data_IF_242128870899
#
_entry.id   IF_242128870899
#
_cell.length_a   1.000
_cell.length_b   1.000
_cell.length_c   1.000
_cell.angle_alpha   90.00
_cell.angle_beta   90.00
_cell.angle_gamma   90.00
#
_symmetry.space_group_name_H-M   'P 1'
#
loop_
_entity.id
_entity.type
_entity.pdbx_description
1 polymer ?
#
# COMPACT_ATOMS: atom_id res chain seq x y z
N UNK A 1 -19.50 -11.12 3.12
CA UNK A 1 -18.02 -10.44 2.95
C UNK A 1 -17.83 -9.03 2.56
N UNK A 2 -17.58 -8.56 3.63
CA UNK A 2 -17.63 -6.85 2.89
C UNK A 2 -15.90 -6.46 2.77
N UNK A 3 -15.13 -5.90 1.82
CA UNK A 3 -13.88 -5.54 1.54
C UNK A 3 -13.61 -4.37 1.21
N UNK A 4 -12.93 -3.59 2.30
CA UNK A 4 -12.73 -2.31 2.22
C UNK A 4 -11.59 -2.08 1.25
N UNK A 5 -11.81 -1.53 0.09
CA UNK A 5 -10.36 -1.54 -0.93
C UNK A 5 -9.67 -0.40 -0.61
N UNK A 6 -9.82 0.26 0.44
CA UNK A 6 -8.79 1.48 0.16
C UNK A 6 -8.71 2.14 2.33
N UNK A 7 -7.86 1.42 2.83
CA UNK A 7 -7.69 1.79 4.11
C UNK A 7 -5.92 2.44 3.98
N UNK A 8 -5.85 2.97 4.97
CA UNK A 8 -4.38 3.73 5.12
C UNK A 8 -3.74 3.26 6.34
N UNK A 9 -2.59 2.89 7.07
CA UNK A 9 -1.90 2.73 8.09
C UNK A 9 -0.82 4.01 8.60
N UNK A 10 -1.16 5.04 7.83
CA UNK A 10 -0.18 6.10 7.97
C UNK A 10 -0.49 7.04 9.35
N UNK A 11 0.49 7.71 9.80
CA UNK A 11 0.47 8.33 10.97
C UNK A 11 -0.13 9.86 10.48
N UNK A 12 -1.27 10.65 10.92
CA UNK A 12 -2.09 12.15 10.55
C UNK A 12 -1.61 13.00 11.75
N UNK A 13 -1.56 13.94 11.50
CA UNK A 13 -1.54 15.17 12.66
C UNK A 13 -2.52 14.57 13.80
N UNK A 14 -3.79 13.87 13.50
CA UNK A 14 -4.63 13.91 14.17
C UNK A 14 -4.53 12.56 15.28
N UNK A 15 -3.51 11.63 14.86
CA UNK A 15 -3.40 9.71 15.65
C UNK A 15 -1.93 10.04 16.54
N UNK A 16 -1.85 11.55 17.10
CA UNK A 16 -0.64 11.23 17.93
C UNK A 16 -0.08 10.73 19.11
N UNK A 17 -1.49 9.33 19.13
CA UNK A 17 -0.98 8.57 20.34
C UNK A 17 -1.13 6.87 19.96
N UNK A 18 -0.89 6.87 18.68
CA UNK A 18 -0.71 5.50 17.86
C UNK A 18 0.79 5.34 17.08
N UNK A 19 1.97 5.16 17.72
CA UNK A 19 3.05 5.77 17.42
C UNK A 19 3.71 4.37 16.56
N UNK A 20 3.23 3.30 16.77
CA UNK A 20 3.93 2.07 16.27
C UNK A 20 3.13 1.60 14.77
N UNK A 21 3.54 0.89 14.04
CA UNK A 21 2.87 0.54 12.49
C UNK A 21 2.03 -0.38 12.96
N UNK A 22 2.58 -1.51 13.95
CA UNK A 22 1.86 -3.14 14.64
C UNK A 22 0.26 -2.17 15.43
N UNK A 23 0.71 -1.53 16.56
CA UNK A 23 -0.58 -0.43 17.00
C UNK A 23 -1.60 0.06 16.12
N UNK A 24 -1.23 0.51 15.02
CA UNK A 24 -2.13 0.88 13.60
C UNK A 24 -2.99 -0.09 13.39
N UNK A 25 -2.23 -1.20 12.99
CA UNK A 25 -2.74 -1.96 12.18
C UNK A 25 -3.29 -3.11 13.35
N UNK A 26 -3.30 -3.19 14.55
CA UNK A 26 -4.01 -3.65 15.75
C UNK A 26 -5.35 -2.47 15.91
N UNK A 27 -5.48 -1.17 15.73
CA UNK A 27 -6.71 -0.88 15.74
C UNK A 27 -7.60 -0.87 14.67
N UNK A 28 -6.50 -1.02 13.14
CA UNK A 28 -7.21 -1.01 12.01
C UNK A 28 -8.18 -2.43 12.24
N UNK A 29 -7.65 -3.81 12.64
CA UNK A 29 -8.35 -4.95 13.06
C UNK A 29 -9.42 -4.90 14.00
N UNK A 30 -9.14 -4.12 14.85
CA UNK A 30 -10.67 -3.95 16.04
C UNK A 30 -11.58 -2.63 15.19
N UNK A 31 -11.50 -1.96 14.14
CA UNK A 31 -12.43 -1.11 13.60
C UNK A 31 -12.76 -1.80 12.73
N UNK A 32 -12.28 -2.68 11.66
CA UNK A 32 -12.86 -4.03 10.51
C UNK A 32 -13.84 -4.64 11.54
N UNK A 33 -13.58 -5.20 12.50
CA UNK A 33 -14.35 -6.19 13.39
C UNK A 33 -15.76 -5.12 13.64
N UNK A 34 -15.68 -4.04 13.90
CA UNK A 34 -16.34 -3.52 14.89
C UNK A 34 -17.44 -3.25 13.58
N UNK A 35 -17.03 -3.15 12.55
CA UNK A 35 -17.99 -2.95 11.33
C UNK A 35 -18.11 -3.80 10.31
N UNK A 36 -17.47 -5.23 10.99
CA UNK A 36 -18.27 -6.26 10.01
C UNK A 36 -17.58 -6.32 8.42
N UNK A 37 -15.91 -5.86 8.71
CA UNK A 37 -15.00 -5.51 6.99
C UNK A 37 -14.50 -7.06 7.38
N UNK A 38 -14.63 -7.79 6.63
CA UNK A 38 -13.92 -9.07 6.31
C UNK A 38 -12.73 -9.18 5.61
N UNK A 39 -12.21 -8.10 4.85
CA UNK A 39 -11.00 -8.31 4.82
C UNK A 39 -10.75 -6.56 4.08
N UNK A 40 -9.41 -6.23 4.14
CA UNK A 40 -8.86 -4.66 4.07
C UNK A 40 -7.86 -4.61 3.43
N UNK A 41 -8.10 -3.63 2.10
CA UNK A 41 -6.64 -3.24 1.13
C UNK A 41 -6.00 -2.25 1.49
N UNK A 42 -4.94 -2.14 2.36
CA UNK A 42 -3.69 -1.41 2.87
C UNK A 42 -3.08 -0.35 1.43
N UNK A 43 -3.02 0.85 0.99
CA UNK A 43 -2.84 1.37 0.02
C UNK A 43 -1.54 2.07 1.08
N UNK A 44 -0.02 1.90 0.57
CA UNK A 44 0.92 2.18 0.99
C UNK A 44 1.31 3.82 0.28
N UNK A 45 1.95 4.96 0.88
CA UNK A 45 2.25 6.08 -0.06
C UNK A 45 3.61 5.82 -0.60
N UNK A 46 3.52 6.89 -1.41
CA UNK A 46 4.69 7.15 -2.71
C UNK A 46 5.96 7.99 -1.39
N UNK A 47 5.35 8.37 -0.23
CA UNK A 47 6.71 9.02 0.64
C UNK A 47 6.59 8.03 1.70
N UNK A 48 7.73 7.46 1.87
CA UNK A 48 8.32 6.78 2.67
C UNK A 48 9.01 7.43 3.77
N UNK A 49 8.53 7.38 5.34
CA UNK A 49 8.70 7.95 6.65
C UNK A 49 8.12 7.49 7.90
N UNK A 50 8.95 7.47 9.25
CA UNK A 50 8.24 7.19 10.48
C UNK A 50 6.94 7.28 10.23
N UNK A 51 6.09 8.44 9.50
CA UNK A 51 4.79 8.19 10.00
C UNK A 51 3.61 7.30 8.62
N UNK A 52 4.62 7.29 7.92
CA UNK A 52 3.93 6.87 6.22
C UNK A 52 5.09 5.33 6.32
N UNK A 53 4.73 4.34 6.40
CA UNK A 53 5.73 2.76 5.71
C UNK A 53 5.31 2.39 4.80
N UNK A 54 6.69 1.76 4.61
CA UNK A 54 6.98 1.64 2.96
C UNK A 54 6.03 0.76 2.73
N UNK A 55 6.00 0.20 1.38
CA UNK A 55 5.37 -0.80 1.13
C UNK A 55 5.78 -2.31 1.83
N UNK A 56 7.37 -2.65 1.93
CA UNK A 56 7.88 -3.57 2.60
C UNK A 56 7.90 -3.19 3.83
N UNK A 57 7.32 -2.59 4.72
CA UNK A 57 7.39 -2.45 6.04
C UNK A 57 5.82 -2.94 6.06
N UNK A 58 4.79 -2.56 5.40
CA UNK A 58 3.45 -3.21 5.62
C UNK A 58 3.03 -4.67 5.49
N UNK A 59 4.04 -4.94 4.12
CA UNK A 59 4.07 -5.89 3.82
C UNK A 59 4.82 -7.80 5.07
N UNK A 60 5.60 -6.96 6.11
CA UNK A 60 6.45 -7.74 6.78
C UNK A 60 5.09 -7.52 8.04
N UNK A 61 4.91 -6.33 8.27
CA UNK A 61 3.68 -6.31 9.45
C UNK A 61 2.62 -6.97 9.53
N UNK A 62 1.96 -7.10 7.88
CA UNK A 62 0.59 -7.98 7.74
C UNK A 62 0.85 -9.80 7.63
N UNK A 63 2.34 -9.75 7.54
CA UNK A 63 2.10 -11.67 7.59
C UNK A 63 1.58 -12.67 8.15
N UNK A 64 0.87 -12.00 9.43
CA UNK A 64 0.48 -12.97 10.19
C UNK A 64 -0.96 -13.16 10.19
N UNK A 65 -1.78 -11.79 8.70
CA UNK A 65 -3.05 -11.81 8.89
C UNK A 65 -3.48 -11.92 7.54
N UNK A 66 -4.28 -13.21 7.90
CA UNK A 66 -4.66 -13.56 6.21
C UNK A 66 -5.85 -12.54 5.47
N UNK A 67 -6.49 -11.81 6.36
CA UNK A 67 -7.65 -10.78 5.70
C UNK A 67 -7.20 -9.52 6.26
N UNK A 68 -5.85 -9.18 5.35
CA UNK A 68 -5.29 -7.64 4.88
C UNK A 68 -4.11 -7.99 3.61
N UNK A 69 -4.32 -7.16 3.13
CA UNK A 69 -3.79 -7.09 1.56
C UNK A 69 -3.01 -5.51 1.64
N UNK A 70 -1.85 -5.48 0.78
CA UNK A 70 -1.42 -4.45 0.10
C UNK A 70 -1.77 -4.25 -1.21
N UNK A 71 -1.75 -2.84 -1.60
CA UNK A 71 -1.54 -2.29 -2.68
C UNK A 71 -0.53 -1.03 -2.31
N UNK A 72 1.06 -1.57 -3.68
CA UNK A 72 1.94 -0.80 -3.28
C UNK A 72 2.03 0.27 -4.11
N UNK A 73 1.67 1.40 -3.45
CA UNK A 73 1.96 3.28 -4.15
C UNK A 73 3.65 2.80 -4.56
N UNK A 74 3.39 3.26 -6.11
CA UNK A 74 4.25 3.69 -6.72
C UNK A 74 4.94 5.10 -7.25
N UNK A 75 5.41 5.61 -7.28
CA UNK A 75 5.96 7.04 -7.45
C UNK A 75 6.98 6.31 -9.12
N UNK A 76 7.37 7.48 -9.75
CA UNK A 76 7.99 7.57 -11.19
C UNK A 76 8.94 8.55 -10.85
N UNK A 77 8.66 9.47 -9.72
CA UNK A 77 9.33 10.39 -9.26
C UNK A 77 10.57 9.94 -8.36
N UNK A 78 9.97 8.80 -7.20
CA UNK A 78 11.09 8.85 -6.11
C UNK A 78 11.09 7.34 -5.44
N UNK A 79 11.06 6.18 -6.85
CA UNK A 79 11.05 5.05 -7.07
C UNK A 79 12.13 4.82 -7.70
N UNK A 80 13.61 3.69 -7.90
CA UNK A 80 14.16 3.69 -8.43
C UNK A 80 14.22 2.18 -9.18
N UNK A 81 14.21 1.62 -10.43
CA UNK A 81 14.58 0.96 -10.90
C UNK A 81 14.90 -0.60 -10.11
N UNK A 82 15.64 -0.57 -9.51
CA UNK A 82 16.15 -1.16 -8.07
C UNK A 82 14.57 -1.60 -7.59
N UNK A 83 13.87 -0.15 -7.09
CA UNK A 83 12.61 -0.77 -6.29
C UNK A 83 11.22 -1.26 -7.27
N UNK A 84 11.52 -0.64 -8.50
CA UNK A 84 10.53 -1.48 -9.64
C UNK A 84 10.97 -2.92 -9.48
N UNK A 85 12.31 -3.46 -9.34
CA UNK A 85 12.15 -4.98 -9.57
C UNK A 85 11.87 -5.51 -8.36
N UNK A 86 11.89 -4.62 -7.01
CA UNK A 86 10.92 -5.39 -5.65
C UNK A 86 9.74 -5.74 -6.29
N UNK A 87 8.95 -4.42 -6.83
CA UNK A 87 7.64 -4.46 -6.81
C UNK A 87 6.70 -5.54 -7.68
N UNK A 88 7.94 -5.81 -8.91
CA UNK A 88 7.61 -7.17 -9.81
C UNK A 88 7.58 -8.17 -9.06
N UNK A 89 8.65 -8.45 -8.19
CA UNK A 89 8.43 -9.95 -7.46
C UNK A 89 7.19 -9.99 -6.50
N UNK A 90 6.91 -8.87 -5.67
CA UNK A 90 6.08 -8.98 -4.46
C UNK A 90 4.57 -9.23 -5.32
N UNK A 91 4.63 -8.61 -6.31
CA UNK A 91 3.26 -8.55 -7.93
C UNK A 91 3.13 -10.30 -8.12
N UNK A 92 4.33 -11.07 -8.55
CA UNK A 92 4.53 -11.88 -8.94
C UNK A 92 4.21 -13.37 -8.02
N UNK A 93 4.49 -12.93 -6.94
CA UNK A 93 4.63 -13.81 -5.65
C UNK A 93 3.25 -13.13 -4.52
N UNK A 94 2.63 -12.61 -5.16
CA UNK A 94 0.87 -12.31 -4.59
C UNK A 94 1.18 -11.94 -2.94
N UNK A 95 2.58 -10.99 -2.90
CA UNK A 95 2.73 -10.41 -1.59
C UNK A 95 2.39 -8.90 -1.77
N UNK A 96 1.60 -8.69 -2.67
CA UNK A 96 0.74 -7.39 -3.11
C UNK A 96 0.06 -7.74 -3.91
N UNK A 97 -1.54 -7.14 -3.60
CA UNK A 97 -2.40 -7.14 -4.73
C UNK A 97 -2.84 -6.63 -6.04
N UNK A 98 -1.50 -5.45 -6.32
CA UNK A 98 -1.64 -4.54 -7.10
C UNK A 98 -0.81 -3.16 -6.59
N UNK A 99 -0.87 -2.32 -7.55
CA UNK A 99 -0.35 -1.29 -7.71
C UNK A 99 -0.98 0.37 -7.57
N UNK A 100 -0.76 0.97 -6.93
CA UNK A 100 -1.41 2.47 -7.00
C UNK A 100 -0.37 3.80 -7.23
N UNK A 101 -0.93 4.03 -8.36
CA UNK A 101 -0.43 5.31 -9.02
C UNK A 101 -0.62 6.80 -8.52
N UNK A 102 0.08 7.84 -8.98
CA UNK A 102 -0.73 9.07 -8.15
C UNK A 102 -0.83 10.12 -9.25
N UNK A 103 -1.54 9.67 -9.99
CA UNK A 103 -2.08 10.54 -11.20
C UNK A 103 -2.54 11.79 -10.95
N UNK A 104 -2.01 13.52 -10.96
CA UNK A 104 -2.27 14.36 -10.55
C UNK A 104 -1.85 14.81 -8.98
N UNK A 105 -1.11 13.97 -8.37
CA UNK A 105 -0.28 14.81 -7.20
C UNK A 105 1.04 14.66 -8.03
N UNK A 106 1.86 13.02 -8.65
CA UNK A 106 2.69 13.45 -10.08
C UNK A 106 2.16 14.30 -11.18
N UNK A 107 3.23 15.24 -11.49
CA UNK A 107 2.72 16.01 -12.77
C UNK A 107 2.30 15.07 -13.91
N UNK A 108 1.91 13.75 -14.31
CA UNK A 108 1.61 12.93 -15.06
C UNK A 108 0.33 12.55 -14.92
N UNK A 109 -0.27 12.14 -16.79
CA UNK A 109 -1.73 11.63 -16.66
C UNK A 109 -1.63 10.02 -16.50
N UNK A 110 -2.47 9.45 -16.32
CA UNK A 110 -2.87 8.20 -15.97
C UNK A 110 -2.57 7.65 -17.37
N UNK A 111 -2.78 7.93 -18.66
CA UNK A 111 -2.29 7.69 -19.87
C UNK A 111 -0.72 8.02 -20.24
N UNK A 112 0.17 8.39 -19.36
CA UNK A 112 1.73 8.62 -19.56
C UNK A 112 2.11 7.42 -20.32
N UNK A 113 3.28 7.62 -21.18
CA UNK A 113 4.20 6.56 -21.43
C UNK A 113 5.04 5.96 -20.25
N UNK A 114 5.12 6.93 -19.52
CA UNK A 114 6.13 6.52 -18.07
C UNK A 114 5.42 5.60 -17.36
N UNK A 115 3.98 5.52 -17.18
CA UNK A 115 3.29 4.35 -16.31
C UNK A 115 3.32 3.29 -17.22
N UNK A 116 3.45 2.82 -18.83
CA UNK A 116 3.37 1.40 -19.27
C UNK A 116 4.14 0.59 -19.01
N UNK A 117 5.61 0.98 -18.36
CA UNK A 117 6.27 -0.78 -17.27
C UNK A 117 5.81 -1.14 -16.35
N UNK A 118 4.74 -0.09 -15.88
CA UNK A 118 3.32 -0.44 -14.44
C UNK A 118 2.74 -1.04 -14.77
N UNK A 119 2.27 -1.01 -15.89
CA UNK A 119 0.99 -1.84 -15.98
C UNK A 119 1.28 -2.99 -16.93
N UNK A 120 2.45 -3.23 -18.02
CA UNK A 120 2.63 -4.30 -18.26
C UNK A 120 2.97 -4.94 -17.06
N UNK A 121 3.90 -4.93 -15.80
CA UNK A 121 3.99 -5.68 -14.96
C UNK A 121 3.07 -6.20 -14.35
N UNK A 122 1.62 -5.68 -14.00
CA UNK A 122 0.27 -5.42 -13.70
C UNK A 122 -0.78 -6.56 -14.54
N UNK A 123 -0.23 -6.65 -16.06
CA UNK A 123 -0.79 -7.77 -16.86
C UNK A 123 -0.29 -9.13 -16.70
N UNK A 124 1.21 -9.02 -16.98
CA UNK A 124 2.39 -10.25 -16.93
C UNK A 124 1.89 -11.75 -16.29
#
# INVERSE_FOLDING_TARGET
MIVDCHVHVNRYELIQHIPSLDARIHELQKEMTNNNVDYALILSSYKTNPDRPSAKQIIDAIKEYDNLGVIAGFSIDNHTDEDFQNYRKWIKYGLVKGLKIYSGYEHYYPYDARYQKIYDTCVE
#
